data_IF_509628139500
#
_entry.id   IF_509628139500
#
_cell.length_a   1.000
_cell.length_b   1.000
_cell.length_c   1.000
_cell.angle_alpha   90.00
_cell.angle_beta   90.00
_cell.angle_gamma   90.00
#
_symmetry.space_group_name_H-M   'P 1'
#
loop_
_entity.id
_entity.type
_entity.pdbx_description
1 polymer ?
#
# COMPACT_ATOMS: atom_id res chain seq x y z
N UNK A 1 23.24 5.64 17.95
CA UNK A 1 22.05 5.11 17.79
C UNK A 1 21.75 4.20 19.07
N UNK A 2 20.15 3.92 19.57
CA UNK A 2 19.98 3.66 20.41
C UNK A 2 20.14 2.19 20.73
N UNK A 3 19.77 1.56 21.74
CA UNK A 3 19.32 0.42 22.02
C UNK A 3 18.12 -0.20 21.10
N UNK A 4 17.40 0.60 21.37
CA UNK A 4 15.69 0.36 20.82
C UNK A 4 15.92 0.15 18.75
N UNK A 5 16.73 0.45 18.54
CA UNK A 5 16.53 0.11 17.04
C UNK A 5 16.92 -1.57 17.28
N UNK A 6 18.69 -1.67 17.84
CA UNK A 6 19.14 -2.86 17.76
C UNK A 6 18.14 -3.60 18.21
N UNK A 7 17.01 -3.54 19.37
CA UNK A 7 16.31 -4.55 19.82
C UNK A 7 14.98 -4.78 18.92
N UNK A 8 14.30 -3.40 18.33
CA UNK A 8 13.23 -3.53 17.30
C UNK A 8 13.81 -4.06 16.39
N UNK A 9 14.81 -3.96 15.40
CA UNK A 9 14.63 -5.00 14.53
C UNK A 9 15.21 -6.37 14.72
N UNK A 10 16.15 -6.72 15.89
CA UNK A 10 16.20 -8.02 15.99
C UNK A 10 14.83 -9.03 16.47
N UNK A 11 13.56 -8.18 17.11
CA UNK A 11 12.86 -8.62 17.37
C UNK A 11 12.22 -8.93 16.23
N UNK A 12 11.63 -7.91 15.30
CA UNK A 12 11.58 -7.67 13.59
C UNK A 12 11.58 -9.54 12.91
N UNK A 13 13.59 -9.23 12.75
CA UNK A 13 13.94 -10.65 12.60
C UNK A 13 13.62 -11.53 12.96
N UNK A 14 13.56 -11.99 14.16
CA UNK A 14 13.05 -13.23 14.99
C UNK A 14 11.65 -13.67 14.49
N UNK A 15 10.93 -12.29 14.50
CA UNK A 15 9.39 -12.72 14.53
C UNK A 15 9.04 -13.09 12.84
N UNK A 16 9.68 -12.56 11.65
CA UNK A 16 9.81 -12.91 10.21
C UNK A 16 10.41 -13.93 10.11
N UNK A 17 11.60 -14.36 10.93
CA UNK A 17 11.87 -15.83 10.69
C UNK A 17 10.96 -16.92 11.02
N UNK A 18 10.41 -16.82 12.07
CA UNK A 18 8.95 -17.74 12.69
C UNK A 18 8.15 -17.84 11.52
N UNK A 19 7.73 -16.58 11.07
CA UNK A 19 6.73 -16.53 9.99
C UNK A 19 7.58 -17.10 8.42
N UNK A 20 8.71 -17.38 7.94
CA UNK A 20 8.96 -17.54 7.26
C UNK A 20 9.29 -19.42 6.90
N UNK A 21 9.39 -19.87 8.64
CA UNK A 21 9.75 -21.47 8.91
C UNK A 21 8.29 -21.97 8.46
N UNK A 22 7.11 -21.19 9.09
CA UNK A 22 5.65 -21.54 9.18
C UNK A 22 4.99 -21.64 7.50
N UNK A 23 5.86 -20.72 6.54
CA UNK A 23 5.28 -20.62 5.20
C UNK A 23 6.13 -21.61 4.58
N UNK A 24 7.47 -22.11 4.55
CA UNK A 24 8.15 -22.99 4.18
C UNK A 24 7.01 -24.44 4.59
N UNK A 25 6.42 -24.91 5.47
CA UNK A 25 6.25 -26.14 5.81
C UNK A 25 5.09 -25.96 5.05
N UNK A 26 3.76 -25.25 4.84
CA UNK A 26 2.63 -24.64 4.66
C UNK A 26 2.66 -24.68 2.69
N UNK A 27 3.61 -24.42 2.57
CA UNK A 27 4.19 -24.24 0.79
C UNK A 27 3.41 -25.29 -0.15
N UNK A 28 2.58 -25.32 -0.61
CA UNK A 28 1.71 -25.82 -1.46
C UNK A 28 2.55 -26.20 -3.06
N UNK A 29 3.39 -25.27 -3.24
CA UNK A 29 4.24 -25.48 -4.69
C UNK A 29 3.34 -24.13 -5.67
N UNK A 30 2.29 -23.31 -5.13
CA UNK A 30 1.99 -22.47 -6.01
C UNK A 30 2.75 -21.10 -5.95
N UNK A 31 2.49 -20.64 -7.14
CA UNK A 31 3.48 -19.26 -7.11
C UNK A 31 3.19 -18.42 -6.40
N UNK A 32 1.93 -17.71 -5.94
CA UNK A 32 1.70 -16.64 -5.12
C UNK A 32 2.70 -17.31 -3.47
N UNK A 33 2.48 -18.78 -3.12
CA UNK A 33 2.92 -19.02 -2.09
C UNK A 33 4.58 -18.54 -1.93
N UNK A 34 4.73 -18.75 -3.74
CA UNK A 34 6.53 -18.45 -3.61
C UNK A 34 6.97 -16.99 -3.57
N UNK A 35 6.11 -16.40 -3.83
CA UNK A 35 6.18 -14.89 -3.81
C UNK A 35 6.29 -14.29 -2.68
N UNK A 36 5.07 -15.10 -1.78
CA UNK A 36 4.61 -14.15 -0.13
C UNK A 36 6.30 -15.08 0.41
N UNK A 37 6.89 -16.38 0.39
CA UNK A 37 7.67 -16.96 1.05
C UNK A 37 8.85 -15.94 0.81
N UNK A 38 9.05 -15.58 -0.52
CA UNK A 38 10.22 -14.79 -1.06
C UNK A 38 10.20 -13.17 -0.64
N UNK A 39 8.94 -12.77 -0.57
CA UNK A 39 8.97 -11.49 0.42
C UNK A 39 8.92 -10.96 1.94
N UNK A 40 8.61 -12.46 2.59
CA UNK A 40 9.11 -12.51 3.51
C UNK A 40 10.27 -12.55 3.97
N UNK A 41 10.96 -13.88 2.95
CA UNK A 41 12.67 -13.80 3.38
C UNK A 41 13.41 -12.17 2.95
N UNK A 42 13.18 -11.30 1.97
CA UNK A 42 14.07 -10.63 1.77
C UNK A 42 13.63 -9.50 3.12
N UNK A 43 12.50 -9.64 3.37
CA UNK A 43 12.16 -8.78 5.02
C UNK A 43 12.92 -8.86 6.16
N UNK A 44 12.71 -10.39 6.39
CA UNK A 44 13.98 -11.10 7.24
C UNK A 44 15.36 -10.69 7.38
N UNK A 45 15.82 -10.67 5.76
CA UNK A 45 17.39 -10.50 5.64
C UNK A 45 17.64 -8.69 5.36
N UNK A 46 16.45 -7.94 5.61
CA UNK A 46 16.34 -6.62 5.82
C UNK A 46 16.92 -6.59 7.31
N UNK A 47 15.42 -6.96 7.77
CA UNK A 47 15.20 -6.58 9.51
C UNK A 47 16.43 -7.46 10.21
N UNK A 48 17.39 -8.25 9.63
CA UNK A 48 18.63 -8.83 10.15
C UNK A 48 19.86 -7.73 9.89
N UNK A 49 19.84 -6.81 8.80
CA UNK A 49 20.40 -5.90 8.40
C UNK A 49 20.48 -4.80 8.85
N UNK A 50 19.22 -4.38 9.09
CA UNK A 50 18.87 -3.20 9.80
C UNK A 50 19.82 -2.98 11.39
N UNK A 51 19.13 -4.46 11.78
CA UNK A 51 19.91 -4.50 12.85
C UNK A 51 21.54 -4.56 13.51
N UNK A 52 22.14 -4.92 12.66
CA UNK A 52 23.23 -5.03 12.42
C UNK A 52 23.54 -3.63 12.09
N UNK A 53 23.04 -2.65 11.58
CA UNK A 53 23.26 -1.34 10.94
C UNK A 53 23.04 0.14 12.42
N UNK A 54 22.37 -0.95 13.02
CA UNK A 54 21.60 -0.11 14.46
C UNK A 54 22.49 -0.91 15.57
N UNK A 55 23.08 -1.34 15.52
CA UNK A 55 24.56 -2.39 16.28
C UNK A 55 25.97 -0.97 15.66
N UNK A 56 26.13 -0.14 14.71
CA UNK A 56 27.06 0.24 14.47
C UNK A 56 27.34 1.42 14.83
N UNK A 57 28.54 2.17 15.07
CA UNK A 57 28.22 3.54 15.16
C UNK A 57 28.77 4.22 14.41
N UNK A 58 28.99 3.10 13.11
CA UNK A 58 29.92 4.29 12.06
C UNK A 58 28.23 4.51 10.73
N UNK A 59 28.54 6.06 10.85
CA UNK A 59 27.00 7.02 10.11
C UNK A 59 27.24 6.73 8.33
N UNK A 60 28.28 5.94 8.25
CA UNK A 60 28.39 5.41 6.82
C UNK A 60 27.10 5.10 5.93
N UNK A 61 26.49 5.55 4.50
CA UNK A 61 25.33 4.83 4.10
C UNK A 61 25.66 3.39 3.79
N UNK A 62 24.66 2.54 4.16
CA UNK A 62 24.61 1.43 4.35
C UNK A 62 24.31 0.87 3.03
N UNK A 63 25.06 0.18 1.90
CA UNK A 63 24.59 -0.15 0.50
C UNK A 63 24.04 -1.17 0.48
N UNK A 64 23.75 -2.50 1.82
CA UNK A 64 23.69 -3.20 2.05
C UNK A 64 22.06 -3.45 1.95
N UNK A 65 21.96 -2.00 3.09
CA UNK A 65 20.51 -2.11 3.79
C UNK A 65 19.69 -1.39 2.83
N UNK A 66 20.27 -0.48 1.88
CA UNK A 66 19.75 0.33 1.00
C UNK A 66 19.13 -0.66 0.10
N UNK A 67 19.46 -1.04 -0.25
CA UNK A 67 19.44 -2.37 -1.42
C UNK A 67 18.03 -3.54 -0.89
N UNK A 68 18.85 -3.86 0.43
CA UNK A 68 17.58 -4.62 0.86
C UNK A 68 15.96 -4.39 0.57
N UNK A 69 15.91 -2.74 1.28
CA UNK A 69 14.85 -2.17 1.53
C UNK A 69 14.30 -1.97 0.02
N UNK A 70 14.51 -1.86 -0.81
CA UNK A 70 14.20 -1.84 -2.25
C UNK A 70 13.58 -3.06 -2.83
N UNK A 71 14.22 -4.05 -2.61
CA UNK A 71 14.44 -5.18 -3.07
C UNK A 71 13.14 -5.51 -2.14
N UNK A 72 12.34 -5.42 -1.05
CA UNK A 72 11.93 -5.56 0.17
C UNK A 72 10.57 -5.21 -0.52
N UNK A 73 10.59 -3.83 -0.64
CA UNK A 73 9.26 -3.40 -1.35
C UNK A 73 9.29 -3.88 -2.75
N UNK A 74 9.91 -4.21 -3.66
CA UNK A 74 9.60 -4.42 -4.96
C UNK A 74 9.16 -6.02 -4.96
N UNK A 75 9.74 -6.91 -3.56
CA UNK A 75 8.88 -7.99 -3.20
C UNK A 75 7.63 -7.90 -3.12
N UNK A 76 7.10 -7.44 -1.85
CA UNK A 76 5.86 -6.71 -1.39
C UNK A 76 5.03 -6.61 -2.36
N UNK A 77 5.57 -5.44 -3.25
CA UNK A 77 4.34 -4.82 -4.77
C UNK A 77 4.21 -6.40 -5.56
N UNK A 78 5.24 -6.89 -6.34
CA UNK A 78 4.96 -7.85 -7.08
C UNK A 78 4.03 -9.20 -6.40
N UNK A 79 4.20 -9.10 -5.17
CA UNK A 79 3.15 -10.14 -4.47
C UNK A 79 1.79 -9.63 -4.41
N UNK A 80 1.64 -8.57 -4.15
CA UNK A 80 0.03 -7.81 -4.24
C UNK A 80 -0.02 -7.97 -5.62
N UNK A 81 0.67 -7.57 -6.90
CA UNK A 81 0.29 -7.74 -8.21
C UNK A 81 -0.07 -9.10 -8.91
N UNK A 82 0.69 -10.39 -8.06
CA UNK A 82 0.19 -11.24 -8.89
C UNK A 82 -1.18 -11.67 -7.95
N UNK A 83 -1.19 -11.00 -6.84
CA UNK A 83 -2.92 -11.68 -6.11
C UNK A 83 -3.88 -10.57 -6.90
N UNK A 84 -3.22 -9.89 -7.68
CA UNK A 84 -4.11 -8.42 -8.41
C UNK A 84 -4.29 -8.73 -9.67
N UNK A 85 -3.60 -9.35 -10.06
CA UNK A 85 -3.61 -9.72 -11.69
C UNK A 85 -4.51 -11.08 -12.26
N UNK A 86 -4.92 -11.68 -11.21
CA UNK A 86 -6.61 -12.53 -12.11
C UNK A 86 -7.38 -11.54 -12.02
N UNK A 87 -7.78 -10.68 -11.06
CA UNK A 87 -8.74 -9.53 -11.29
C UNK A 87 -8.84 -8.73 -12.92
N UNK A 88 -7.53 -8.33 -13.41
CA UNK A 88 -7.40 -7.22 -14.05
C UNK A 88 -6.82 -7.70 -15.33
N UNK A 89 -6.62 -8.92 -15.71
CA UNK A 89 -6.73 -9.99 -17.24
C UNK A 89 -7.83 -10.62 -17.47
N UNK A 90 -9.21 -10.13 -16.76
CA UNK A 90 -10.26 -10.29 -17.52
C UNK A 90 -10.67 -9.28 -17.91
N UNK A 91 -10.20 -8.32 -17.86
CA UNK A 91 -10.69 -6.37 -18.16
C UNK A 91 -9.61 -6.16 -19.30
N UNK A 92 -8.40 -5.92 -19.05
CA UNK A 92 -7.36 -5.62 -19.88
C UNK A 92 -6.54 -6.32 -20.33
N UNK A 93 -5.90 -6.12 -21.51
CA UNK A 93 -4.95 -6.84 -22.59
C UNK A 93 -4.53 -7.85 -22.16
N UNK A 94 -4.01 -8.78 -22.54
CA UNK A 94 -2.96 -9.84 -22.05
C UNK A 94 -1.08 -9.39 -21.13
N UNK A 95 -0.82 -8.45 -21.80
CA UNK A 95 0.23 -7.64 -21.33
C UNK A 95 0.31 -6.43 -20.23
N UNK A 96 -0.54 -6.77 -19.40
CA UNK A 96 -0.20 -5.92 -17.90
C UNK A 96 0.54 -6.30 -17.64
N UNK A 97 0.48 -7.78 -17.12
CA UNK A 97 1.58 -8.08 -16.31
C UNK A 97 3.11 -7.94 -16.60
N UNK A 98 3.71 -7.88 -17.85
CA UNK A 98 4.77 -7.35 -18.53
C UNK A 98 5.08 -6.28 -18.21
N UNK A 99 4.01 -5.29 -18.96
CA UNK A 99 4.48 -4.21 -18.34
C UNK A 99 4.23 -3.37 -16.84
N UNK A 100 3.67 -4.22 -15.77
CA UNK A 100 4.16 -3.68 -14.65
C UNK A 100 5.02 -4.09 -13.97
N UNK A 101 5.03 -5.37 -14.27
CA UNK A 101 6.83 -5.98 -14.12
C UNK A 101 8.23 -5.04 -14.36
N UNK A 102 7.83 -4.58 -15.78
CA UNK A 102 8.72 -3.63 -16.64
C UNK A 102 8.91 -2.30 -15.97
N UNK A 103 7.81 -1.70 -15.79
CA UNK A 103 7.49 -0.45 -15.06
C UNK A 103 8.47 -0.32 -13.45
N UNK A 104 8.41 -1.82 -12.58
CA UNK A 104 8.10 -1.80 -11.15
C UNK A 104 9.84 -1.83 -11.67
N UNK A 105 10.63 -3.55 -11.87
CA UNK A 105 11.79 -3.23 -12.05
C UNK A 105 12.58 -1.68 -12.33
N UNK A 106 12.36 -1.31 -13.60
CA UNK A 106 12.66 -0.25 -14.24
C UNK A 106 13.03 1.11 -13.32
N UNK A 107 11.74 1.39 -12.24
CA UNK A 107 11.80 2.56 -11.31
C UNK A 107 12.45 1.90 -9.94
N UNK A 108 12.87 0.58 -9.55
CA UNK A 108 13.84 0.06 -8.67
C UNK A 108 15.27 0.34 -9.27
N UNK A 109 15.26 0.22 -10.34
CA UNK A 109 16.73 0.12 -10.70
C UNK A 109 16.99 1.51 -10.71
N UNK A 110 16.22 2.41 -11.18
CA UNK A 110 16.31 3.91 -11.30
C UNK A 110 16.38 4.29 -9.69
N UNK A 111 15.70 4.06 -8.51
CA UNK A 111 16.21 4.05 -7.42
C UNK A 111 17.08 3.88 -6.67
N UNK A 112 17.68 2.69 -6.83
CA UNK A 112 18.60 1.73 -6.62
C UNK A 112 19.85 3.01 -6.83
N UNK A 113 20.07 3.61 -7.98
CA UNK A 113 20.61 3.85 -8.73
C UNK A 113 20.80 5.66 -8.21
N UNK A 114 20.05 6.13 -7.90
CA UNK A 114 19.91 7.52 -6.69
C UNK A 114 20.13 7.33 -5.51
N UNK A 115 20.34 6.02 -4.66
CA UNK A 115 20.71 6.31 -3.13
C UNK A 115 22.04 5.39 -3.26
N UNK A 116 22.48 4.96 -3.98
CA UNK A 116 23.89 4.19 -4.13
C UNK A 116 25.06 5.49 -4.47
N UNK A 117 24.92 6.19 -5.48
CA UNK A 117 25.63 6.87 -6.27
C UNK A 117 26.27 8.18 -4.89
N UNK A 118 25.98 8.35 -3.74
CA UNK A 118 26.57 9.25 -3.02
C UNK A 118 28.25 8.50 -2.47
N UNK A 119 27.80 6.75 -2.58
CA UNK A 119 29.14 5.60 -2.27
C UNK A 119 29.99 5.98 -3.31
N UNK A 120 29.67 6.12 -4.58
CA UNK A 120 30.33 5.90 -5.54
C UNK A 120 31.17 7.20 -5.86
N UNK A 121 30.99 8.37 -5.16
CA UNK A 121 31.83 9.66 -5.94
C UNK A 121 31.21 10.27 -7.26
N UNK A 122 29.99 9.65 -7.08
CA UNK A 122 29.01 9.81 -8.75
C UNK A 122 28.22 11.54 -8.20
N UNK A 123 29.06 12.17 -8.41
CA UNK A 123 27.74 13.68 -7.92
C UNK A 123 26.84 14.14 -9.06
N UNK A 124 26.18 13.30 -9.31
CA UNK A 124 24.94 13.74 -10.13
C UNK A 124 24.53 15.10 -9.41
N UNK A 125 24.03 16.36 -9.66
CA UNK A 125 23.55 17.03 -8.75
C UNK A 125 21.89 16.51 -9.00
N UNK A 126 21.88 15.56 -8.35
CA UNK A 126 19.77 15.73 -8.51
C UNK A 126 20.12 15.67 -6.71
N UNK A 127 18.62 16.84 -6.39
CA UNK A 127 18.15 16.71 -5.23
C UNK A 127 18.19 15.31 -4.50
N UNK A 128 18.87 15.38 -3.28
CA UNK A 128 18.59 14.16 -1.92
C UNK A 128 17.07 14.15 -1.99
N UNK A 129 16.27 15.22 -2.53
CA UNK A 129 14.86 14.53 -2.05
C UNK A 129 14.40 13.62 -2.88
N UNK A 130 15.22 13.58 -4.54
CA UNK A 130 14.17 12.58 -5.24
C UNK A 130 14.44 11.29 -4.54
N UNK A 131 15.57 10.77 -4.21
CA UNK A 131 15.24 9.23 -3.33
C UNK A 131 14.08 9.25 -2.35
N UNK A 132 14.06 10.17 -1.61
CA UNK A 132 12.81 10.20 -0.67
C UNK A 132 11.85 9.95 -1.30
N UNK A 133 11.46 10.97 -2.55
CA UNK A 133 10.43 11.03 -2.97
C UNK A 133 9.82 9.61 -4.16
N UNK A 134 11.42 8.54 -4.26
CA UNK A 134 10.52 7.46 -4.92
C UNK A 134 10.65 6.77 -3.77
N UNK A 135 10.75 6.33 -2.71
CA UNK A 135 10.57 5.74 -1.23
C UNK A 135 9.25 5.68 -0.99
N UNK A 136 8.88 7.26 -1.02
CA UNK A 136 6.83 7.89 -1.29
C UNK A 136 6.27 7.14 -1.86
N UNK A 137 6.93 7.06 -3.21
CA UNK A 137 6.46 6.64 -4.39
C UNK A 137 5.95 4.78 -4.05
N UNK A 138 7.08 4.19 -3.86
CA UNK A 138 6.85 2.75 -3.24
C UNK A 138 5.78 2.03 -2.32
N UNK A 139 5.90 3.06 -1.59
CA UNK A 139 4.97 3.38 -0.39
C UNK A 139 3.48 3.26 -1.14
N UNK A 140 3.32 4.41 -1.86
CA UNK A 140 2.29 4.71 -2.26
C UNK A 140 1.72 3.56 -3.02
N UNK A 141 2.38 3.07 -4.23
CA UNK A 141 1.88 1.96 -4.72
C UNK A 141 2.03 0.96 -4.14
N UNK A 142 2.06 0.44 -2.66
CA UNK A 142 1.52 -0.37 -2.33
C UNK A 142 0.18 -0.21 -1.79
N UNK A 143 -0.06 0.67 -1.16
CA UNK A 143 -1.44 1.36 -0.47
C UNK A 143 -2.20 1.66 -1.86
N UNK A 144 -1.84 1.90 -2.50
CA UNK A 144 -3.07 1.41 -4.18
C UNK A 144 -3.32 0.18 -4.29
N UNK A 145 -2.39 -0.38 -4.32
CA UNK A 145 -2.56 -2.42 -4.55
C UNK A 145 -3.31 -3.17 -3.38
N UNK A 146 -2.70 -2.91 -2.45
CA UNK A 146 -3.60 -2.82 -1.17
C UNK A 146 -5.03 -2.28 -1.01
N UNK A 147 -5.54 -1.32 -1.44
CA UNK A 147 -6.91 -0.65 -2.36
C UNK A 147 -7.45 -1.36 -3.17
N UNK A 148 -6.40 -1.57 -4.13
CA UNK A 148 -7.76 -2.08 -5.19
C UNK A 148 -7.92 -3.70 -5.01
N UNK A 149 -6.95 -4.43 -4.30
CA UNK A 149 -7.31 -5.47 -3.39
C UNK A 149 -8.35 -5.88 -3.07
N UNK A 150 -8.21 -5.02 -1.72
CA UNK A 150 -9.51 -4.66 -0.85
C UNK A 150 -11.00 -4.81 -1.31
N UNK A 151 -10.89 -3.54 -2.47
CA UNK A 151 -11.80 -3.34 -3.22
C UNK A 151 -12.86 -4.54 -4.54
N UNK A 152 -11.64 -5.54 -4.94
CA UNK A 152 -12.03 -6.23 -6.19
C UNK A 152 -12.24 -7.53 -5.17
N UNK A 153 -12.12 -7.42 -3.55
CA UNK A 153 -12.47 -9.07 -3.21
C UNK A 153 -14.06 -8.84 -2.69
N UNK A 154 -14.55 -9.85 -2.87
CA UNK A 154 -15.97 -10.38 -2.59
C UNK A 154 -16.03 -10.29 -1.06
N UNK A 155 -17.62 -9.68 -0.26
CA UNK A 155 -17.17 -9.54 0.92
C UNK A 155 -17.54 -10.84 1.74
N UNK A 156 -17.67 -11.94 1.12
CA UNK A 156 -17.68 -13.40 1.50
C UNK A 156 -16.20 -14.06 2.57
N UNK A 157 -15.17 -13.30 1.48
CA UNK A 157 -13.59 -13.78 1.78
C UNK A 157 -12.54 -12.71 2.09
N UNK A 158 -13.21 -11.45 2.52
CA UNK A 158 -12.88 -10.17 2.63
C UNK A 158 -12.20 -10.55 4.61
N UNK A 159 -12.97 -11.18 4.99
CA UNK A 159 -12.69 -11.81 6.53
C UNK A 159 -11.70 -12.17 6.72
N UNK A 160 -11.16 -13.16 5.91
CA UNK A 160 -10.37 -14.56 6.12
C UNK A 160 -9.00 -13.26 5.19
N UNK A 161 -8.98 -12.39 4.16
CA UNK A 161 -7.91 -11.72 3.33
C UNK A 161 -7.75 -10.36 4.51
N UNK A 162 -8.31 -9.22 5.53
CA UNK A 162 -8.19 -8.39 5.86
C UNK A 162 -6.88 -8.32 6.50
N UNK A 163 -6.66 -9.55 7.46
CA UNK A 163 -5.31 -9.43 8.26
C UNK A 163 -3.98 -9.32 7.52
N UNK A 164 -3.89 -9.72 5.82
CA UNK A 164 -3.17 -9.58 4.71
C UNK A 164 -3.48 -8.32 4.90
N UNK A 165 -4.07 -7.33 4.55
CA UNK A 165 -4.02 -5.96 3.96
C UNK A 165 -3.93 -5.34 5.17
N UNK A 166 -4.35 -5.42 6.37
CA UNK A 166 -4.00 -4.94 7.58
C UNK A 166 -1.97 -4.90 7.31
N UNK A 167 -1.88 -5.82 7.80
CA UNK A 167 -0.40 -6.32 8.17
C UNK A 167 -0.16 -5.49 6.77
N UNK A 168 -0.04 -5.96 5.95
CA UNK A 168 0.72 -4.63 4.44
C UNK A 168 0.36 -3.46 4.71
N UNK A 169 -0.74 -3.23 5.21
CA UNK A 169 -1.14 -1.71 5.06
C UNK A 169 -0.53 -0.96 5.86
N UNK A 170 -0.19 -1.77 7.07
CA UNK A 170 0.65 -1.00 8.27
C UNK A 170 2.21 -0.83 8.00
N UNK A 171 2.87 -1.70 7.11
CA UNK A 171 4.45 -1.44 6.78
C UNK A 171 4.18 -0.31 5.89
N UNK A 172 3.30 -0.35 5.07
CA UNK A 172 2.94 0.49 4.15
C UNK A 172 2.72 2.22 4.46
N UNK A 173 2.34 2.15 5.26
CA UNK A 173 1.84 3.26 5.89
C UNK A 173 2.90 4.00 6.76
N UNK A 174 3.43 3.06 7.33
CA UNK A 174 4.72 3.70 8.59
C UNK A 174 5.59 4.05 7.53
N UNK A 175 6.18 3.15 6.11
CA UNK A 175 7.25 3.73 5.92
C UNK A 175 6.90 5.29 4.42
N UNK A 176 5.52 5.33 4.26
CA UNK A 176 4.98 6.58 3.80
C UNK A 176 5.33 7.80 4.83
N UNK A 177 4.57 7.26 6.01
CA UNK A 177 4.93 8.44 7.12
C UNK A 177 6.11 8.80 7.33
N UNK A 178 7.30 7.89 7.46
CA UNK A 178 8.38 7.79 7.76
C UNK A 178 9.20 8.47 6.52
N UNK A 179 9.20 8.02 5.25
CA UNK A 179 9.56 9.31 4.02
C UNK A 179 9.11 10.32 3.91
N UNK A 180 7.62 11.04 4.06
CA UNK A 180 6.97 11.80 4.22
C UNK A 180 7.88 12.96 5.00
N UNK A 181 7.75 12.71 6.44
CA UNK A 181 8.62 13.28 7.62
C UNK A 181 10.12 13.62 6.99
N UNK A 182 10.63 12.41 6.31
CA UNK A 182 12.01 12.41 5.86
C UNK A 182 11.82 14.22 4.67
N UNK A 183 10.78 14.18 4.18
CA UNK A 183 10.95 14.88 2.73
C UNK A 183 11.26 16.08 3.67
N UNK A 184 10.19 16.42 4.32
CA UNK A 184 9.81 17.43 5.14
C UNK A 184 11.14 18.36 5.82
N UNK A 185 11.74 17.23 6.37
CA UNK A 185 13.32 17.90 6.99
C UNK A 185 14.51 17.57 6.88
N UNK A 186 14.45 17.01 5.29
CA UNK A 186 15.40 16.41 4.49
C UNK A 186 16.70 15.90 5.09
N UNK A 187 16.03 14.60 6.05
CA UNK A 187 16.93 13.86 6.88
C UNK A 187 15.67 13.01 7.38
N UNK A 188 16.37 11.39 7.60
CA UNK A 188 15.55 10.43 8.44
C UNK A 188 15.50 10.70 9.44
N UNK A 189 14.66 10.85 10.58
CA UNK A 189 15.01 10.74 11.38
C UNK A 189 14.94 9.40 12.72
N UNK A 190 16.18 9.66 12.94
CA UNK A 190 16.73 8.25 14.29
C UNK A 190 15.21 7.66 14.79
N UNK A 191 14.73 8.30 15.81
CA UNK A 191 13.41 7.89 15.90
C UNK A 191 12.56 7.49 15.44
N UNK A 192 12.18 8.12 14.58
CA UNK A 192 10.99 6.99 13.49
C UNK A 192 11.47 6.14 13.06
N UNK A 193 13.02 6.13 12.57
CA UNK A 193 13.93 4.72 11.79
C UNK A 193 13.84 3.83 13.00
N UNK A 194 14.35 3.85 14.19
CA UNK A 194 14.17 2.79 15.22
C UNK A 194 13.32 2.16 15.34
N UNK A 195 12.24 2.96 15.68
CA UNK A 195 10.61 2.61 16.29
C UNK A 195 9.76 1.37 14.50
N UNK A 196 10.08 1.47 13.46
CA UNK A 196 10.47 0.67 12.40
C UNK A 196 10.55 -0.75 12.63
N UNK A 197 11.31 -1.29 13.50
CA UNK A 197 11.33 -2.87 13.73
C UNK A 197 10.42 -3.44 14.56
N UNK A 198 9.95 -2.53 15.51
CA UNK A 198 8.86 -2.99 16.16
C UNK A 198 7.48 -2.98 15.19
N UNK A 199 6.96 -1.92 14.74
CA UNK A 199 6.03 -1.90 13.33
C UNK A 199 6.18 -3.06 12.94
N UNK A 200 6.86 -2.94 12.23
CA UNK A 200 7.28 -4.66 11.36
C UNK A 200 7.23 -5.67 12.10
N UNK A 201 7.60 -6.15 13.39
CA UNK A 201 7.41 -7.27 14.03
C UNK A 201 5.49 -7.27 14.18
N UNK A 202 5.01 -6.18 14.40
CA UNK A 202 3.24 -6.48 14.84
C UNK A 202 2.65 -6.68 13.19
N UNK A 203 3.53 -6.25 12.11
CA UNK A 203 3.02 -6.84 11.20
C UNK A 203 3.04 -7.94 10.69
N UNK A 204 4.07 -9.16 11.51
CA UNK A 204 4.21 -10.64 10.60
C UNK A 204 3.09 -11.44 11.31
N UNK A 205 2.24 -11.23 12.50
CA UNK A 205 1.65 -12.16 12.73
C UNK A 205 0.27 -11.89 12.08
N UNK A 206 -0.12 -10.80 11.62
CA UNK A 206 -1.11 -10.23 11.23
C UNK A 206 -1.06 -11.14 9.89
N UNK A 207 -0.27 -11.00 9.06
CA UNK A 207 0.38 -12.20 7.53
C UNK A 207 0.45 -13.62 7.87
N UNK A 208 0.85 -14.09 9.21
CA UNK A 208 0.97 -15.23 9.42
C UNK A 208 -0.17 -15.53 9.77
N UNK A 209 -1.38 -15.10 10.57
CA UNK A 209 -3.02 -15.30 10.61
C UNK A 209 -3.66 -15.70 9.26
N UNK A 210 -3.38 -14.50 8.26
CA UNK A 210 -3.87 -14.59 6.91
C UNK A 210 -3.66 -15.57 6.26
N UNK A 211 -2.23 -16.01 6.74
CA UNK A 211 -1.74 -17.60 5.38
C UNK A 211 -2.06 -19.07 6.86
N UNK A 212 -2.33 -18.93 7.82
CA UNK A 212 -2.98 -19.96 8.40
C UNK A 212 -4.57 -19.93 7.71
N UNK A 213 -5.28 -19.08 7.82
CA UNK A 213 -6.47 -18.51 7.35
C UNK A 213 -7.40 -19.27 5.89
N UNK A 214 -6.05 -18.82 5.03
CA UNK A 214 -5.89 -19.14 3.50
C UNK A 214 -4.98 -20.15 3.39
N UNK A 215 -4.74 -21.51 3.52
CA UNK A 215 -3.45 -22.23 3.06
C UNK A 215 -2.89 -22.75 1.96
N UNK A 216 -4.13 -22.80 1.09
CA UNK A 216 -4.24 -22.77 -0.84
C UNK A 216 -3.14 -21.38 -0.82
N UNK A 217 -3.85 -20.41 -0.84
CA UNK A 217 -3.48 -18.99 -1.45
C UNK A 217 -4.40 -18.93 -3.19
N UNK A 218 -5.41 -20.08 -3.28
CA UNK A 218 -6.18 -20.07 -3.99
C UNK A 218 -7.11 -18.82 -3.72
N UNK A 219 -6.39 -17.60 -4.00
CA UNK A 219 -7.63 -16.33 -4.24
C UNK A 219 -8.26 -17.07 -6.03
N UNK A 220 -9.33 -18.03 -5.88
CA UNK A 220 -10.11 -18.16 -6.38
C UNK A 220 -11.35 -16.95 -6.25
N UNK A 221 -10.48 -15.74 -6.13
CA UNK A 221 -11.53 -14.28 -6.27
C UNK A 221 -12.61 -14.15 -8.13
N UNK A 222 -13.30 -15.51 -7.56
CA UNK A 222 -14.67 -15.27 -8.36
C UNK A 222 -14.75 -13.71 -8.37
N UNK A 223 -14.81 -12.90 -9.52
CA UNK A 223 -14.79 -11.90 -9.55
C UNK A 223 -16.06 -10.89 -9.60
N UNK A 224 -16.12 -9.91 -8.63
CA UNK A 224 -17.05 -9.14 -8.91
C UNK A 224 -17.17 -8.67 -9.84
N UNK A 225 -18.11 -8.53 -11.18
CA UNK A 225 -18.18 -8.38 -12.43
C UNK A 225 -18.00 -7.14 -12.70
N UNK A 226 -17.61 -6.35 -11.91
CA UNK A 226 -16.92 -4.66 -12.46
C UNK A 226 -15.94 -4.44 -11.58
N UNK A 227 -14.68 -4.69 -12.00
CA UNK A 227 -13.11 -3.94 -11.49
C UNK A 227 -13.52 -2.60 -11.43
N UNK A 228 -13.31 -1.95 -10.39
CA UNK A 228 -13.08 -0.18 -10.42
C UNK A 228 -11.73 0.35 -9.73
N UNK A 229 -11.11 0.65 -10.79
CA UNK A 229 -9.91 1.61 -10.82
C UNK A 229 -9.79 2.69 -10.74
N UNK A 230 -10.15 2.70 -9.21
CA UNK A 230 -10.26 4.69 -8.94
C UNK A 230 -8.99 4.44 -7.58
N UNK A 231 -7.95 5.20 -7.33
CA UNK A 231 -7.62 5.07 -5.94
C UNK A 231 -7.86 6.45 -5.29
N UNK A 232 -8.46 5.95 -4.07
CA UNK A 232 -8.88 7.31 -3.10
C UNK A 232 -7.17 7.28 -1.87
N UNK A 233 -6.37 6.58 -2.33
CA UNK A 233 -5.83 6.04 -1.58
C UNK A 233 -4.34 7.39 -2.15
N UNK A 234 -4.11 8.02 -3.19
CA UNK A 234 -3.24 8.79 -3.77
C UNK A 234 -3.90 10.03 -3.35
N UNK A 235 -5.23 10.06 -3.47
CA UNK A 235 -5.46 11.48 -3.18
C UNK A 235 -5.54 11.67 -1.63
N UNK A 236 -5.71 11.03 -0.94
CA UNK A 236 -5.66 10.70 1.32
C UNK A 236 -3.98 11.17 1.13
N UNK A 237 -3.19 10.48 0.49
CA UNK A 237 -1.68 10.56 0.39
C UNK A 237 -1.60 12.35 -0.12
N UNK A 238 -1.99 12.78 -0.92
CA UNK A 238 -2.00 14.12 -1.43
C UNK A 238 -2.52 15.14 -0.43
N UNK A 239 -3.34 14.68 0.19
CA UNK A 239 -4.17 15.62 1.14
C UNK A 239 -3.11 15.54 2.70
N UNK A 240 -2.27 14.22 2.60
CA UNK A 240 -1.94 13.85 4.03
C UNK A 240 -0.47 14.78 4.05
N UNK A 241 0.44 14.80 2.53
CA UNK A 241 1.75 15.29 2.26
C UNK A 241 1.23 17.26 2.33
N UNK A 242 0.39 17.81 1.99
CA UNK A 242 -0.50 19.05 2.44
C UNK A 242 -0.23 19.56 3.41
N UNK A 243 -0.81 18.80 4.59
CA UNK A 243 -1.17 18.79 6.00
C UNK A 243 -0.24 18.96 6.77
N UNK A 244 0.90 17.73 6.72
CA UNK A 244 1.90 17.71 6.93
C UNK A 244 3.25 18.97 6.78
N UNK A 245 3.43 19.43 5.09
CA UNK A 245 3.72 20.32 4.33
C UNK A 245 3.00 22.12 5.53
N UNK A 246 2.01 22.00 5.23
CA UNK A 246 1.13 22.91 5.86
C UNK A 246 1.70 23.64 7.60
N UNK A 247 1.78 22.49 8.31
CA UNK A 247 2.18 22.12 9.78
C UNK A 247 3.71 22.59 9.90
N UNK A 248 4.26 21.92 8.81
CA UNK A 248 5.83 22.11 8.72
C UNK A 248 6.20 23.52 8.75
N UNK A 249 5.40 24.20 7.66
CA UNK A 249 5.74 25.66 7.19
C UNK A 249 4.98 26.76 8.28
N UNK A 250 3.95 25.82 9.22
CA UNK A 250 3.26 26.84 10.11
C UNK A 250 4.42 26.91 11.24
N UNK A 251 5.13 25.70 12.03
CA UNK A 251 5.84 25.42 13.02
C UNK A 251 7.30 26.25 12.52
N UNK A 252 8.06 26.26 11.38
CA UNK A 252 8.83 27.23 11.03
C UNK A 252 8.97 28.66 11.21
N UNK A 253 7.78 29.13 10.68
CA UNK A 253 7.60 30.44 10.81
C UNK A 253 7.05 30.99 12.38
N UNK A 254 6.47 30.18 13.23
CA UNK A 254 6.36 30.36 14.57
C UNK A 254 6.71 29.85 15.52
N UNK A 255 8.56 29.38 15.05
CA UNK A 255 9.26 29.29 16.17
C UNK A 255 9.04 27.84 17.04
N UNK A 256 8.16 27.22 16.93
CA UNK A 256 7.66 26.24 17.21
C UNK A 256 8.46 24.71 17.08
N UNK A 257 8.52 23.79 17.99
CA UNK A 257 9.18 22.32 17.88
C UNK A 257 8.64 21.38 16.79
N UNK A 258 9.11 20.87 15.78
CA UNK A 258 8.23 19.48 15.26
C UNK A 258 8.91 18.27 16.57
N UNK A 259 7.82 18.02 17.11
CA UNK A 259 8.00 17.34 18.75
C UNK A 259 7.41 15.75 18.16
N UNK A 260 7.99 14.95 18.79
CA UNK A 260 6.99 13.99 19.00
C UNK A 260 5.39 13.88 19.33
N UNK A 261 4.96 14.62 19.63
CA UNK A 261 3.46 14.79 19.67
C UNK A 261 2.89 15.49 18.72
N UNK A 262 3.37 16.05 17.58
CA UNK A 262 3.23 15.93 15.95
C UNK A 262 3.68 14.83 15.47
N UNK A 263 4.85 14.42 15.27
CA UNK A 263 4.68 13.05 14.55
C UNK A 263 3.86 12.15 15.08
N UNK A 264 3.47 12.36 16.46
CA UNK A 264 2.79 10.80 17.00
C UNK A 264 1.43 11.29 16.17
N UNK A 265 0.66 12.39 15.94
CA UNK A 265 -0.47 13.09 15.59
C UNK A 265 -0.43 12.88 14.42
N UNK A 266 0.22 12.76 13.39
CA UNK A 266 0.68 12.63 12.04
C UNK A 266 0.67 11.50 11.77
N UNK A 267 0.99 10.58 12.49
CA UNK A 267 1.60 9.10 12.42
C UNK A 267 -0.12 8.27 12.49
N UNK A 268 -0.11 8.87 13.17
CA UNK A 268 -1.85 8.40 14.28
C UNK A 268 -2.97 8.71 12.64
N UNK A 269 -2.83 9.69 12.08
CA UNK A 269 -3.38 10.72 11.39
C UNK A 269 -3.48 9.37 10.10
N UNK A 270 -2.51 9.35 9.90
CA UNK A 270 -2.31 8.12 9.12
C UNK A 270 -3.06 7.48 8.39
N UNK A 271 -2.96 6.21 10.08
CA UNK A 271 -3.40 5.09 10.20
C UNK A 271 -4.77 5.18 10.37
N UNK A 272 -5.35 5.99 10.92
CA UNK A 272 -6.64 6.70 10.75
C UNK A 272 -7.20 6.65 9.07
N UNK A 273 -6.59 7.65 8.32
CA UNK A 273 -7.13 8.03 7.13
C UNK A 273 -7.28 6.72 6.19
N UNK A 274 -5.49 5.73 6.47
CA UNK A 274 -5.93 3.66 6.05
C UNK A 274 -7.06 2.98 6.19
N UNK A 275 -7.32 3.26 7.68
CA UNK A 275 -8.43 2.29 7.84
C UNK A 275 -9.75 2.96 7.48
N UNK A 276 -9.85 4.44 7.78
CA UNK A 276 -11.02 4.51 6.90
C UNK A 276 -10.87 4.73 5.15
N UNK A 277 -9.93 4.66 4.38
CA UNK A 277 -10.14 4.57 3.29
C UNK A 277 -9.86 2.94 2.92
N UNK A 278 -9.51 2.05 4.02
CA UNK A 278 -9.87 0.51 3.80
C UNK A 278 -11.56 -0.06 4.38
N UNK A 279 -11.50 0.46 5.25
CA UNK A 279 -13.02 -0.16 5.80
C UNK A 279 -13.95 0.78 5.75
N UNK A 280 -14.38 2.08 4.94
CA UNK A 280 -15.11 2.81 5.14
C UNK A 280 -15.42 3.76 3.49
N UNK A 281 -17.01 2.59 2.58
CA UNK A 281 -17.40 3.02 2.15
C UNK A 281 -17.61 4.62 1.26
N UNK A 282 -18.37 5.29 2.13
CA UNK A 282 -19.19 6.27 2.36
C UNK A 282 -17.89 7.23 2.55
N UNK A 283 -16.90 7.24 3.00
CA UNK A 283 -15.91 8.44 3.44
C UNK A 283 -14.84 8.33 2.07
N UNK A 284 -15.09 6.72 0.98
CA UNK A 284 -14.46 7.14 -0.49
C UNK A 284 -15.17 7.43 -1.02
N UNK A 285 -16.63 6.83 -1.23
CA UNK A 285 -17.45 7.87 -2.27
C UNK A 285 -17.62 9.14 -1.98
N UNK A 286 -17.67 9.86 -0.67
CA UNK A 286 -17.29 11.66 -0.59
C UNK A 286 -16.28 12.20 -1.12
N UNK A 287 -15.02 11.63 -0.93
CA UNK A 287 -13.83 11.97 -1.59
C UNK A 287 -13.49 12.01 -3.12
N UNK A 288 -13.89 10.74 -3.26
CA UNK A 288 -14.12 10.86 -5.03
C UNK A 288 -14.62 11.66 -5.84
N UNK A 289 -16.57 12.21 -5.57
CA UNK A 289 -17.63 13.05 -5.14
C UNK A 289 -16.65 14.83 -5.67
N UNK A 290 -16.14 14.64 -4.18
CA UNK A 290 -15.29 15.93 -3.98
C UNK A 290 -13.96 16.21 -5.31
N UNK A 291 -13.33 15.10 -5.43
CA UNK A 291 -12.06 15.12 -6.43
C UNK A 291 -13.10 15.58 -7.86
N UNK A 292 -14.10 14.83 -8.03
CA UNK A 292 -14.66 14.83 -9.37
C UNK A 292 -15.27 15.98 -10.00
N UNK A 293 -15.83 17.22 -8.74
CA UNK A 293 -16.33 18.44 -8.44
C UNK A 293 -15.01 19.39 -8.53
N UNK A 294 -14.01 19.19 -7.91
CA UNK A 294 -13.05 20.04 -7.89
C UNK A 294 -11.81 20.01 -8.95
N UNK A 295 -11.31 19.10 -9.58
CA UNK A 295 -10.11 18.90 -10.02
C UNK A 295 -10.47 18.21 -11.32
N UNK A 296 -11.46 17.44 -11.51
CA UNK A 296 -11.47 16.59 -12.69
C UNK A 296 -12.67 17.67 -13.46
N UNK A 297 -12.32 18.26 -14.54
CA UNK A 297 -13.17 18.47 -15.50
C UNK A 297 -13.80 17.57 -16.48
N UNK A 298 -15.19 16.61 -16.19
CA UNK A 298 -15.55 15.95 -17.11
C UNK A 298 -14.93 14.78 -17.31
N UNK A 299 -15.29 13.54 -16.07
CA UNK A 299 -14.71 12.56 -16.43
C UNK A 299 -15.83 11.23 -16.15
N UNK A 300 -17.24 11.83 -16.41
CA UNK A 300 -18.72 10.57 -16.45
C UNK A 300 -18.43 10.88 -17.69
N UNK A 301 -17.91 10.04 -18.61
CA UNK A 301 -18.53 9.76 -19.97
C UNK A 301 -20.44 9.26 -19.61
N UNK A 302 -21.42 9.82 -19.86
CA UNK A 302 -22.14 9.50 -20.00
C UNK A 302 -22.92 8.77 -20.76
N UNK A 303 -22.80 8.63 -21.67
CA UNK A 303 -22.30 7.51 -22.91
C UNK A 303 -22.25 5.86 -22.19
N UNK A 304 -20.72 5.72 -21.62
CA UNK A 304 -20.69 4.93 -20.86
C UNK A 304 -21.39 4.33 -19.46
N UNK A 305 -21.97 5.22 -18.68
CA UNK A 305 -23.27 5.14 -17.25
C UNK A 305 -24.78 5.08 -18.35
N UNK A 306 -24.13 5.60 -19.52
CA UNK A 306 -26.23 5.16 -19.83
C UNK A 306 -26.28 3.91 -20.35
N UNK A 307 -24.99 3.25 -21.07
CA UNK A 307 -25.09 2.00 -21.86
C UNK A 307 -25.09 0.98 -20.56
N UNK A 308 -24.47 1.21 -19.44
CA UNK A 308 -24.35 0.51 -18.01
C UNK A 308 -25.67 0.22 -17.56
N UNK A 309 -26.79 1.93 -17.47
CA UNK A 309 -27.87 1.64 -17.00
C UNK A 309 -28.66 0.61 -17.73
N UNK A 310 -28.90 1.06 -19.23
CA UNK A 310 -29.91 0.17 -19.74
C UNK A 310 -29.39 -1.41 -20.18
N UNK A 311 -28.03 -1.25 -19.87
CA UNK A 311 -27.52 -2.90 -20.08
C UNK A 311 -28.12 -3.92 -18.31
N UNK A 312 -27.79 -2.77 -17.49
CA UNK A 312 -28.29 -3.47 -15.86
C UNK A 312 -30.06 -3.75 -15.98
N UNK A 313 -31.05 -2.75 -16.72
CA UNK A 313 -32.16 -2.87 -17.22
C UNK A 313 -32.45 -4.18 -18.01
N UNK A 314 -32.00 -4.51 -19.18
CA UNK A 314 -32.01 -5.74 -20.08
C UNK A 314 -31.39 -6.72 -19.35
N UNK A 315 -30.85 -6.70 -18.65
CA UNK A 315 -30.23 -8.21 -18.50
C UNK A 315 -30.66 -8.96 -17.43
N UNK A 316 -31.78 -8.58 -16.61
CA UNK A 316 -32.28 -9.02 -15.66
C UNK A 316 -33.12 -10.66 -16.04
N UNK A 317 -32.93 -11.36 -15.10
CA UNK A 317 -33.69 -12.76 -15.08
C UNK A 317 -35.41 -12.35 -15.06
N UNK A 318 -35.87 -12.80 -15.94
CA UNK A 318 -37.27 -12.81 -15.87
C UNK A 318 -38.42 -12.60 -14.93
N UNK A 319 -37.74 -13.45 -13.62
CA UNK A 319 -38.19 -13.65 -12.31
C UNK A 319 -37.66 -12.18 -11.26
N UNK A 320 -37.27 -11.37 -11.89
CA UNK A 320 -37.22 -10.52 -11.08
C UNK A 320 -37.80 -9.40 -11.35
N UNK A 321 -38.54 -8.41 -10.06
CA UNK A 321 -39.10 -7.63 -10.02
C UNK A 321 -38.21 -6.14 -11.05
N UNK A 322 -38.98 -5.67 -11.85
CA UNK A 322 -38.61 -4.34 -12.31
C UNK A 322 -38.10 -3.15 -11.22
N UNK A 323 -38.74 -2.86 -10.34
CA UNK A 323 -38.70 -1.57 -9.57
C UNK A 323 -36.98 -2.44 -8.76
N UNK A 324 -37.03 -3.27 -8.21
CA UNK A 324 -35.67 -3.63 -7.77
C UNK A 324 -34.51 -3.66 -8.57
N UNK A 325 -34.70 -3.61 -9.93
CA UNK A 325 -33.99 -4.00 -11.28
C UNK A 325 -33.28 -2.16 -11.53
N UNK A 326 -34.38 -1.21 -11.44
CA UNK A 326 -34.46 0.07 -11.67
C UNK A 326 -33.41 0.45 -10.25
N UNK A 327 -33.79 -0.01 -9.07
CA UNK A 327 -33.04 0.77 -8.02
C UNK A 327 -31.83 0.50 -8.10
N UNK A 328 -31.47 -0.95 -8.78
CA UNK A 328 -30.13 -1.59 -8.76
C UNK A 328 -28.92 -1.11 -9.68
N UNK A 329 -29.79 -0.37 -11.06
CA UNK A 329 -29.12 -0.33 -11.78
C UNK A 329 -28.58 1.72 -11.36
N UNK A 330 -29.56 2.18 -11.01
CA UNK A 330 -29.24 3.72 -10.11
C UNK A 330 -28.42 3.73 -9.45
N UNK A 331 -28.47 2.45 -8.08
CA UNK A 331 -27.44 2.36 -7.11
C UNK A 331 -26.11 1.93 -8.02
N UNK A 332 -25.98 1.60 -8.56
CA UNK A 332 -24.62 0.45 -9.27
C UNK A 332 -23.82 2.16 -9.68
N UNK A 333 -24.39 2.99 -10.84
CA UNK A 333 -23.93 4.20 -11.38
C UNK A 333 -23.71 5.14 -9.68
N UNK A 334 -24.02 5.96 -8.57
CA UNK A 334 -23.75 6.18 -7.69
C UNK A 334 -23.32 5.74 -6.59
N UNK A 335 -23.28 4.22 -7.26
CA UNK A 335 -22.39 3.44 -5.88
C UNK A 335 -22.75 3.59 -4.03
N UNK A 336 -24.43 3.18 -4.43
CA UNK A 336 -25.31 3.01 -3.01
C UNK A 336 -24.99 1.86 -2.63
N UNK A 337 -25.47 1.71 -1.59
CA UNK A 337 -25.35 0.23 -0.85
C UNK A 337 -26.98 0.20 -0.71
N UNK A 338 -27.89 0.64 -1.61
CA UNK A 338 -29.27 0.36 -1.42
C UNK A 338 -30.58 1.29 -2.09
N UNK A 339 -31.60 1.12 -2.45
CA UNK A 339 -32.42 2.63 -2.38
C UNK A 339 -34.05 2.14 -1.94
N UNK A 340 -34.83 2.92 -1.94
CA UNK A 340 -36.28 2.75 -1.88
C UNK A 340 -37.14 3.24 -3.20
N UNK A 341 -38.20 2.73 -3.67
CA UNK A 341 -39.44 3.17 -4.26
C UNK A 341 -40.57 3.29 -3.55
N UNK A 342 -40.91 4.41 -3.42
CA UNK A 342 -42.57 4.80 -3.13
C UNK A 342 -43.65 5.07 -3.74
#
# INVERSE_FOLDING_TARGET
MSLLGVVGYGVAAVVWLILFLLLLTSWRGRLQGGLLVSAVLVTLLWALRAALYASTEVAAPDWLYQTLEIIRDVAWLGFLAALLEPLVCKVCTHHWGVWFWSVLIGYATALFVVDVQPLWGAEFNLPVDIGILGHIGLAIAGLVLIEQLFRNTRPQRRWATKFLYLGLGVLFVYDFFLYADALLFKRIDPVIWEARGLVNAISAPLIALAAARNPEWSMEVFVSRRVVLHSTTIFGAGIYLLAMAGAGYYIQTYGGAWGATLQLVFLTGAGVLLAALLFSGQVRARALVLMNKHFFNYKYDYREEWLKFIGTLSSGDPSEPPRERVIRAVAEIVHSTGGSLW
#
